data_IF_900844686749
#
_entry.id   IF_900844686749
#
_cell.length_a   1.000
_cell.length_b   1.000
_cell.length_c   1.000
_cell.angle_alpha   90.00
_cell.angle_beta   90.00
_cell.angle_gamma   90.00
#
_symmetry.space_group_name_H-M   'P 1'
#
loop_
_entity.id
_entity.type
_entity.pdbx_description
1 polymer ?
#
# COMPACT_ATOMS: atom_id res chain seq x y z
N UNK A 1 -17.93 -4.77 17.21
CA UNK A 1 -18.99 -3.98 17.62
C UNK A 1 -18.68 -2.35 16.81
N UNK A 2 -19.97 -1.47 16.25
CA UNK A 2 -20.42 -0.43 15.81
C UNK A 2 -19.82 0.30 16.65
N UNK A 3 -19.31 1.78 16.51
CA UNK A 3 -18.63 2.80 17.49
C UNK A 3 -20.26 3.36 17.41
N UNK A 4 -20.75 3.90 18.91
CA UNK A 4 -21.85 4.32 19.08
C UNK A 4 -21.65 5.92 19.61
N UNK A 5 -21.42 6.99 18.64
CA UNK A 5 -20.46 8.16 19.39
C UNK A 5 -21.69 8.85 20.71
N UNK A 6 -22.65 8.45 20.72
CA UNK A 6 -24.03 9.39 21.39
C UNK A 6 -23.49 9.28 23.11
N UNK A 7 -22.92 8.16 23.62
CA UNK A 7 -22.76 8.54 25.27
C UNK A 7 -21.39 9.40 24.94
N UNK A 8 -20.68 9.40 24.38
CA UNK A 8 -19.18 10.35 24.54
C UNK A 8 -19.68 11.42 23.88
N UNK A 9 -20.58 11.90 22.99
CA UNK A 9 -21.43 13.25 22.46
C UNK A 9 -21.74 13.66 23.74
N UNK A 10 -23.02 13.09 24.22
CA UNK A 10 -23.49 13.43 25.42
C UNK A 10 -22.98 14.30 26.26
N UNK A 11 -21.89 13.04 26.95
CA UNK A 11 -20.65 13.96 28.29
C UNK A 11 -20.02 15.10 27.52
N UNK A 12 -19.73 14.83 26.73
CA UNK A 12 -18.98 15.90 25.91
C UNK A 12 -19.47 17.56 26.25
N UNK A 13 -20.50 17.93 25.66
CA UNK A 13 -21.77 18.50 25.36
C UNK A 13 -21.80 18.85 27.32
N UNK A 14 -22.06 18.15 28.33
CA UNK A 14 -22.23 18.11 29.73
C UNK A 14 -20.70 18.38 30.17
N UNK A 15 -19.79 18.32 29.43
CA UNK A 15 -18.54 18.72 30.34
C UNK A 15 -17.86 20.26 29.31
N UNK A 16 -18.58 20.84 28.41
CA UNK A 16 -18.26 22.04 27.75
C UNK A 16 -17.32 21.53 26.91
N UNK A 17 -16.73 20.20 26.42
CA UNK A 17 -15.49 19.97 25.33
C UNK A 17 -16.22 19.30 23.98
N UNK A 18 -16.64 20.13 23.44
CA UNK A 18 -16.83 19.62 22.31
C UNK A 18 -16.07 19.55 21.31
N UNK A 19 -15.06 20.46 21.57
CA UNK A 19 -14.16 20.78 20.33
C UNK A 19 -13.00 19.27 20.32
N UNK A 20 -12.71 19.33 21.24
CA UNK A 20 -11.91 18.15 22.16
C UNK A 20 -12.47 16.39 22.06
N UNK A 21 -13.97 16.72 22.14
CA UNK A 21 -14.61 15.51 21.55
C UNK A 21 -14.60 15.10 19.84
N UNK A 22 -15.02 16.24 19.40
CA UNK A 22 -14.45 16.44 17.84
C UNK A 22 -12.89 15.76 17.02
N UNK A 23 -12.52 16.59 17.95
CA UNK A 23 -10.89 16.17 18.12
C UNK A 23 -10.19 14.51 18.41
N UNK A 24 -11.06 14.03 19.38
CA UNK A 24 -10.64 12.76 19.55
C UNK A 24 -11.17 11.83 18.76
N UNK A 25 -12.35 12.09 17.57
CA UNK A 25 -12.67 11.17 16.54
C UNK A 25 -11.98 10.88 15.49
N UNK A 26 -10.66 11.71 15.68
CA UNK A 26 -9.93 11.95 14.27
C UNK A 26 -8.39 10.71 14.56
N UNK A 27 -8.42 9.95 13.43
CA UNK A 27 -7.65 8.98 13.73
C UNK A 27 -6.22 9.90 13.99
N UNK A 28 -5.46 9.44 15.15
CA UNK A 28 -3.81 10.08 15.81
C UNK A 28 -3.07 9.82 15.10
N UNK A 29 -3.30 9.81 13.50
CA UNK A 29 -1.87 9.83 12.98
C UNK A 29 -1.13 10.80 11.74
N UNK A 30 0.20 11.22 12.40
CA UNK A 30 0.45 12.04 11.42
C UNK A 30 0.12 11.94 9.91
N UNK A 31 0.53 10.67 9.27
CA UNK A 31 -0.27 10.87 8.07
C UNK A 31 -1.83 11.11 7.93
N UNK A 32 -2.90 11.20 8.78
CA UNK A 32 -3.94 11.01 8.60
C UNK A 32 -4.05 12.87 8.63
N UNK A 33 -2.99 13.78 9.20
CA UNK A 33 -3.15 14.49 9.76
C UNK A 33 -2.21 15.80 8.00
N UNK A 34 -1.56 14.99 7.76
CA UNK A 34 -0.61 15.37 6.92
C UNK A 34 -1.72 15.38 5.38
N UNK A 35 -2.72 14.22 5.24
CA UNK A 35 -3.54 14.43 4.57
C UNK A 35 -4.75 15.18 4.49
N UNK A 36 -5.05 15.53 5.81
CA UNK A 36 -6.15 16.58 6.16
C UNK A 36 -5.80 18.02 5.20
N UNK A 37 -3.73 17.98 6.13
CA UNK A 37 -3.78 19.85 5.11
C UNK A 37 -3.60 19.84 3.64
N UNK A 38 -3.03 18.32 3.47
CA UNK A 38 -3.12 18.46 1.35
C UNK A 38 -4.41 18.28 1.29
N UNK A 39 -5.30 18.52 1.90
CA UNK A 39 -6.88 18.63 1.80
C UNK A 39 -6.98 20.03 1.90
N UNK A 40 -6.93 20.74 2.64
CA UNK A 40 -7.43 21.95 2.22
C UNK A 40 -6.51 22.65 0.94
N UNK A 41 -4.94 22.54 0.96
CA UNK A 41 -4.40 23.20 -0.15
C UNK A 41 -5.14 22.79 -1.55
N UNK A 42 -5.47 21.09 -1.70
CA UNK A 42 -5.81 20.93 -3.14
C UNK A 42 -6.95 21.84 -3.29
N UNK A 43 -8.47 22.07 -1.98
CA UNK A 43 -9.71 22.68 -2.52
C UNK A 43 -8.73 24.07 -3.12
N UNK A 44 -8.19 25.11 -1.96
CA UNK A 44 -7.56 26.06 -2.25
C UNK A 44 -7.01 26.51 -3.39
N UNK A 45 -6.43 24.98 -3.81
CA UNK A 45 -6.01 24.97 -5.81
C UNK A 45 -7.06 24.94 -6.73
N UNK A 46 -8.04 24.29 -6.31
CA UNK A 46 -9.66 23.75 -6.99
C UNK A 46 -10.42 25.60 -7.10
N UNK A 47 -10.30 26.13 -5.70
CA UNK A 47 -11.58 27.40 -5.36
C UNK A 47 -10.37 28.19 -6.46
N UNK A 48 -9.33 28.43 -6.80
CA UNK A 48 -8.69 29.40 -7.47
C UNK A 48 -8.49 29.20 -9.31
N UNK A 49 -9.09 27.80 -9.57
CA UNK A 49 -9.25 27.26 -10.85
C UNK A 49 -8.53 26.79 -11.44
N UNK A 50 -7.99 25.52 -10.15
CA UNK A 50 -7.67 24.57 -10.85
C UNK A 50 -6.18 24.34 -11.79
N UNK A 51 -5.64 23.80 -12.44
CA UNK A 51 -4.55 23.58 -13.83
C UNK A 51 -5.63 23.12 -15.03
N UNK A 52 -4.67 23.60 -15.98
CA UNK A 52 -5.26 23.36 -17.47
C UNK A 52 -4.47 21.99 -17.91
N UNK A 53 -5.12 21.28 -18.48
CA UNK A 53 -4.12 20.17 -19.11
C UNK A 53 -3.00 19.97 -19.35
N UNK A 54 -1.70 20.26 -19.52
CA UNK A 54 -0.74 20.31 -20.37
C UNK A 54 -0.75 19.65 -21.54
N UNK A 55 0.00 20.24 -22.56
CA UNK A 55 -0.06 19.21 -23.65
C UNK A 55 1.65 18.61 -24.11
N UNK A 56 1.92 17.74 -24.74
CA UNK A 56 3.27 17.04 -24.78
C UNK A 56 4.64 18.50 -25.19
N UNK A 57 4.07 19.31 -26.39
CA UNK A 57 4.70 20.53 -26.67
C UNK A 57 4.13 21.60 -25.92
N UNK A 58 4.11 21.67 -24.80
CA UNK A 58 4.09 22.52 -23.63
C UNK A 58 5.13 23.42 -23.25
N UNK A 59 5.70 24.86 -23.44
CA UNK A 59 6.74 25.61 -22.70
C UNK A 59 7.18 25.33 -21.75
N UNK A 60 8.27 25.30 -21.42
CA UNK A 60 8.82 25.33 -20.06
C UNK A 60 8.27 25.99 -19.06
N UNK A 61 7.87 27.44 -19.25
CA UNK A 61 7.35 28.29 -18.43
C UNK A 61 5.76 27.72 -17.96
N UNK A 62 4.91 27.21 -18.72
CA UNK A 62 3.62 26.34 -18.89
C UNK A 62 4.03 25.37 -17.55
N UNK A 63 4.99 24.58 -18.11
CA UNK A 63 5.20 23.47 -17.53
C UNK A 63 5.51 23.79 -15.83
N UNK A 64 6.36 24.83 -15.70
CA UNK A 64 7.37 25.26 -14.13
C UNK A 64 5.47 26.10 -13.60
N UNK A 65 4.86 26.73 -14.29
CA UNK A 65 3.52 27.43 -13.67
C UNK A 65 2.43 25.94 -13.05
N UNK A 66 2.72 24.75 -13.77
CA UNK A 66 1.75 23.92 -13.57
C UNK A 66 2.38 23.28 -12.34
N UNK A 67 4.15 23.19 -12.21
CA UNK A 67 4.09 22.32 -11.26
C UNK A 67 4.82 23.61 -10.08
N UNK A 68 4.54 24.50 -9.93
CA UNK A 68 4.62 25.35 -9.05
C UNK A 68 3.61 25.61 -7.93
N UNK A 69 2.16 25.33 -8.47
CA UNK A 69 1.23 25.24 -7.78
C UNK A 69 0.87 23.91 -6.56
N UNK A 70 1.98 22.67 -6.76
CA UNK A 70 2.15 21.49 -5.64
C UNK A 70 3.41 21.62 -5.25
N UNK A 71 4.34 22.50 -5.79
CA UNK A 71 5.77 22.37 -5.15
C UNK A 71 6.13 23.70 -5.12
N UNK A 72 5.97 24.31 -4.22
CA UNK A 72 6.81 25.68 -3.55
C UNK A 72 8.38 26.30 -4.08
N UNK A 73 8.68 25.29 -3.79
CA UNK A 73 10.36 25.24 -4.15
C UNK A 73 10.58 25.43 -5.88
N UNK A 74 9.68 25.02 -6.55
CA UNK A 74 10.14 25.44 -8.12
C UNK A 74 9.67 27.08 -8.38
N UNK A 75 11.48 27.41 -8.55
CA UNK A 75 11.65 28.44 -8.96
C UNK A 75 11.66 28.89 -10.80
N UNK A 76 12.02 30.15 -10.80
CA UNK A 76 11.80 30.53 -12.50
C UNK A 76 13.28 30.59 -13.14
N UNK A 77 14.21 30.58 -11.77
CA UNK A 77 15.65 30.52 -12.31
C UNK A 77 16.02 28.73 -11.93
N UNK A 78 15.30 28.10 -11.74
CA UNK A 78 15.84 26.43 -11.30
C UNK A 78 15.52 25.28 -12.80
N UNK A 79 16.75 25.11 -13.10
CA UNK A 79 16.46 24.05 -14.28
C UNK A 79 15.00 22.92 -13.73
N UNK A 80 14.42 23.20 -15.11
CA UNK A 80 13.31 22.37 -15.44
C UNK A 80 13.50 21.18 -15.17
N UNK A 81 14.39 20.65 -15.44
CA UNK A 81 14.77 18.70 -15.40
C UNK A 81 14.76 18.39 -13.62
N UNK A 82 15.11 19.65 -12.74
CA UNK A 82 15.02 19.04 -11.85
C UNK A 82 13.49 19.21 -11.53
N UNK A 83 12.84 20.04 -11.33
CA UNK A 83 11.58 20.57 -11.13
C UNK A 83 10.51 19.43 -11.17
N UNK A 84 10.76 18.50 -12.86
CA UNK A 84 10.22 17.59 -13.01
C UNK A 84 10.60 15.85 -12.19
N UNK A 85 11.99 16.07 -11.97
CA UNK A 85 12.24 15.11 -10.90
C UNK A 85 11.74 15.19 -9.92
N UNK A 86 11.57 16.15 -9.20
CA UNK A 86 11.05 16.03 -7.78
C UNK A 86 9.44 15.89 -7.94
N UNK A 87 8.86 16.33 -8.93
CA UNK A 87 7.11 15.96 -9.25
C UNK A 87 7.15 14.61 -9.53
N UNK A 88 8.11 13.88 -10.42
CA UNK A 88 8.22 12.11 -10.88
C UNK A 88 8.38 11.61 -9.49
N UNK A 89 9.10 11.59 -8.76
CA UNK A 89 9.38 11.51 -7.08
C UNK A 89 8.40 11.04 -6.85
N UNK A 90 7.21 12.42 -6.40
CA UNK A 90 5.86 12.70 -5.95
C UNK A 90 5.05 11.57 -6.42
N UNK A 91 5.46 11.60 -7.74
CA UNK A 91 4.02 10.33 -8.09
C UNK A 91 4.56 9.09 -8.71
N UNK A 92 5.49 8.89 -8.11
CA UNK A 92 5.85 7.60 -8.13
C UNK A 92 6.71 6.92 -9.27
N UNK A 93 6.89 8.17 -9.87
CA UNK A 93 7.60 7.68 -11.60
C UNK A 93 8.94 7.85 -11.68
N UNK A 94 9.97 7.34 -12.40
CA UNK A 94 11.12 6.97 -12.99
C UNK A 94 11.15 8.79 -12.73
N UNK A 95 12.37 9.40 -12.47
CA UNK A 95 12.94 10.74 -12.00
C UNK A 95 13.65 10.97 -13.26
N UNK A 96 13.38 11.27 -14.58
CA UNK A 96 14.30 10.98 -16.00
C UNK A 96 13.90 12.46 -16.01
N UNK A 97 13.78 13.67 -15.64
CA UNK A 97 13.27 14.83 -15.67
C UNK A 97 12.36 15.59 -17.30
N UNK A 98 12.10 14.44 -18.07
CA UNK A 98 11.45 14.56 -18.78
C UNK A 98 10.34 15.01 -18.64
N UNK A 99 9.41 15.87 -19.22
CA UNK A 99 7.95 15.56 -19.43
C UNK A 99 7.62 14.00 -20.91
N UNK A 100 7.85 13.26 -20.35
CA UNK A 100 7.06 12.01 -21.37
C UNK A 100 6.02 11.91 -20.84
N UNK A 101 5.50 11.01 -21.97
CA UNK A 101 3.59 10.21 -21.52
C UNK A 101 3.56 9.96 -20.25
N UNK A 102 3.80 9.35 -19.45
CA UNK A 102 3.71 8.82 -18.28
C UNK A 102 3.88 9.83 -17.19
N UNK A 103 4.86 11.05 -17.65
CA UNK A 103 5.04 12.38 -16.15
C UNK A 103 3.28 13.03 -17.33
N UNK A 104 3.58 13.36 -18.49
CA UNK A 104 2.16 14.42 -18.80
C UNK A 104 0.95 13.65 -18.23
N UNK A 105 0.75 12.41 -18.10
CA UNK A 105 -0.26 11.47 -17.29
C UNK A 105 -0.94 11.89 -16.14
N UNK A 106 0.23 12.45 -15.51
CA UNK A 106 0.52 12.24 -13.80
C UNK A 106 -0.35 13.83 -13.22
N UNK A 107 0.40 14.27 -14.48
CA UNK A 107 0.75 16.29 -14.42
C UNK A 107 -0.78 16.45 -15.00
N UNK A 108 -1.81 15.69 -15.57
CA UNK A 108 -3.45 15.84 -16.32
C UNK A 108 -4.00 15.56 -15.24
N UNK A 109 -3.71 14.28 -13.99
CA UNK A 109 -4.79 14.60 -13.55
C UNK A 109 -5.86 15.62 -12.71
N UNK A 110 -6.82 15.55 -12.62
CA UNK A 110 -7.77 16.76 -12.53
C UNK A 110 -7.59 17.00 -10.87
N UNK A 111 -7.45 18.55 -10.32
CA UNK A 111 -7.47 18.70 -9.06
C UNK A 111 -8.55 17.79 -8.23
N UNK A 112 -9.79 18.00 -8.78
CA UNK A 112 -10.54 17.21 -8.00
C UNK A 112 -10.09 15.35 -7.80
N UNK A 113 -9.98 15.13 -8.88
CA UNK A 113 -9.72 13.32 -8.77
C UNK A 113 -8.09 13.35 -8.06
N UNK A 114 -7.35 14.83 -7.56
CA UNK A 114 -6.53 14.59 -6.14
C UNK A 114 -6.97 14.54 -5.21
N UNK A 115 -8.21 15.65 -4.93
CA UNK A 115 -9.24 15.42 -3.65
C UNK A 115 -9.64 14.65 -3.63
N UNK A 116 -10.25 13.79 -4.58
CA UNK A 116 -10.97 12.63 -4.55
C UNK A 116 -10.12 11.23 -3.59
N UNK A 117 -8.62 10.69 -4.29
CA UNK A 117 -7.91 10.06 -4.06
C UNK A 117 -7.13 11.02 -2.14
N UNK A 118 -7.56 12.23 -2.28
CA UNK A 118 -6.73 12.24 -0.48
C UNK A 118 -7.88 11.63 0.53
N UNK A 119 -9.57 12.26 -0.10
CA UNK A 119 -10.52 11.80 0.61
C UNK A 119 -10.39 10.06 0.69
N UNK A 120 -10.52 9.70 0.04
CA UNK A 120 -10.21 7.96 -0.16
C UNK A 120 -9.73 7.79 0.51
N UNK A 121 -8.18 8.15 0.64
CA UNK A 121 -7.17 7.68 1.73
C UNK A 121 -6.90 8.31 3.52
N UNK A 122 -7.74 9.36 3.39
CA UNK A 122 -8.42 9.61 4.67
C UNK A 122 -9.06 8.65 5.17
N UNK A 123 -9.86 8.02 4.31
CA UNK A 123 -11.01 7.37 4.65
C UNK A 123 -10.29 5.79 5.13
N UNK A 124 -9.75 5.22 4.56
CA UNK A 124 -8.89 4.34 4.95
C UNK A 124 -7.84 4.45 6.20
N UNK A 125 -7.39 5.48 6.67
CA UNK A 125 -6.58 5.26 7.89
C UNK A 125 -8.04 5.50 8.95
N UNK A 126 -9.24 5.66 8.48
CA UNK A 126 -10.03 5.42 9.33
C UNK A 126 -10.53 3.96 9.75
N UNK A 127 -9.33 3.29 9.57
CA UNK A 127 -9.89 1.94 9.08
C UNK A 127 -8.85 1.30 10.27
N UNK A 128 -7.49 1.73 10.50
CA UNK A 128 -6.81 1.44 11.00
C UNK A 128 -7.00 1.48 12.38
N UNK A 129 -6.55 0.32 13.07
CA UNK A 129 -6.32 0.32 14.71
C UNK A 129 -5.69 1.98 15.51
N UNK A 130 -6.52 2.46 16.69
CA UNK A 130 -6.28 3.61 17.11
C UNK A 130 -4.66 3.59 17.66
N UNK A 131 -4.55 2.50 18.23
CA UNK A 131 -2.79 2.45 18.56
C UNK A 131 -2.38 1.28 17.46
N UNK A 132 -1.05 1.58 16.94
CA UNK A 132 -0.44 0.43 15.88
C UNK A 132 0.76 -0.06 16.93
N UNK A 133 0.97 -1.57 17.07
CA UNK A 133 1.87 -2.08 17.66
C UNK A 133 2.97 -1.67 17.25
N UNK A 134 4.26 -1.32 18.02
CA UNK A 134 5.24 -0.74 18.10
C UNK A 134 6.19 -1.48 16.62
N UNK A 135 6.55 -2.64 17.21
CA UNK A 135 6.84 -3.08 15.77
C UNK A 135 6.00 -4.27 14.68
N UNK A 136 6.00 -3.38 13.78
CA UNK A 136 5.28 -3.92 12.76
C UNK A 136 5.88 -3.35 11.09
N UNK A 137 5.17 -4.59 10.16
CA UNK A 137 5.16 -4.34 8.71
C UNK A 137 4.25 -3.79 8.51
N UNK A 138 4.69 -2.74 6.76
CA UNK A 138 3.13 -2.09 6.73
C UNK A 138 3.89 -2.16 4.94
N UNK A 139 3.33 -2.54 3.87
CA UNK A 139 2.97 -2.64 2.92
C UNK A 139 1.93 -1.75 2.05
N UNK A 140 2.82 -1.02 1.45
CA UNK A 140 2.06 -0.07 0.75
C UNK A 140 1.72 -0.39 -0.98
N UNK A 141 0.72 -1.32 -1.24
CA UNK A 141 0.48 -2.00 -2.34
C UNK A 141 0.55 -1.15 -3.56
N UNK A 142 0.08 -0.05 -3.39
CA UNK A 142 -0.14 1.21 -5.03
C UNK A 142 1.12 1.41 -4.75
N UNK A 143 2.11 1.65 -3.89
CA UNK A 143 3.39 2.51 -4.25
C UNK A 143 4.49 0.96 -4.66
N UNK A 144 4.14 -0.40 -3.81
CA UNK A 144 4.83 -1.67 -3.87
C UNK A 144 6.35 -1.20 -3.25
N UNK A 145 6.40 -0.74 -1.95
CA UNK A 145 7.32 -1.04 -1.03
C UNK A 145 6.73 -1.02 0.19
N UNK A 146 7.87 -1.95 0.95
CA UNK A 146 7.23 -2.40 2.57
C UNK A 146 8.29 -1.91 3.00
N UNK A 147 8.06 -1.16 4.49
CA UNK A 147 8.84 -0.25 5.39
C UNK A 147 8.11 -1.29 6.89
N UNK A 148 9.12 -1.20 7.26
CA UNK A 148 9.40 -1.52 9.16
C UNK A 148 9.44 -0.76 9.76
N UNK A 149 8.69 -0.83 10.95
CA UNK A 149 8.83 0.72 11.92
C UNK A 149 8.90 0.29 13.38
N UNK A 150 9.16 0.86 14.14
CA UNK A 150 9.42 0.89 15.56
C UNK A 150 8.85 2.03 15.74
N UNK A 151 8.06 1.80 16.52
CA UNK A 151 7.17 3.21 17.28
C UNK A 151 6.63 3.44 15.92
N UNK A 152 6.81 4.87 15.72
CA UNK A 152 6.19 6.18 14.66
C UNK A 152 7.48 5.98 13.77
N UNK A 153 8.74 5.59 13.95
CA UNK A 153 10.00 5.71 13.11
C UNK A 153 10.30 4.49 12.07
N UNK A 154 10.21 4.97 10.97
CA UNK A 154 10.72 4.02 9.53
C UNK A 154 11.96 3.62 9.88
N UNK A 155 12.11 2.14 10.39
CA UNK A 155 13.44 1.34 10.72
C UNK A 155 14.57 1.22 9.32
N UNK A 156 13.63 0.66 8.62
CA UNK A 156 14.16 0.31 7.10
C UNK A 156 12.63 0.08 5.91
N UNK A 157 12.97 0.66 4.80
CA UNK A 157 12.33 0.75 3.96
C UNK A 157 13.08 -0.48 2.59
N UNK A 158 12.16 -0.95 1.55
CA UNK A 158 12.46 -1.93 0.64
C UNK A 158 11.43 -1.78 -0.81
N UNK A 159 11.72 -2.15 -1.82
CA UNK A 159 11.05 -2.39 -2.85
C UNK A 159 10.18 -3.79 -2.78
N UNK A 160 9.36 -3.50 -3.41
CA UNK A 160 8.28 -5.24 -3.23
C UNK A 160 7.70 -5.27 -4.91
N UNK A 161 7.39 -6.34 -4.90
CA UNK A 161 6.35 -6.32 -5.96
C UNK A 161 4.93 -7.19 -5.59
N UNK A 162 3.88 -6.06 -5.74
CA UNK A 162 2.76 -6.48 -5.74
C UNK A 162 1.94 -7.23 -6.38
N UNK A 163 0.61 -7.71 -6.09
CA UNK A 163 -0.58 -7.98 -7.03
C UNK A 163 -0.58 -7.59 -8.52
N UNK A 164 -1.03 -7.91 -9.73
CA UNK A 164 -1.56 -7.45 -10.83
C UNK A 164 -2.97 -6.85 -10.88
N UNK A 165 -3.30 -5.79 -11.31
CA UNK A 165 -4.87 -5.55 -11.60
C UNK A 165 -5.86 -6.84 -11.54
N UNK A 166 -5.03 -7.50 -12.24
CA UNK A 166 -6.19 -8.93 -12.81
C UNK A 166 -6.11 -10.09 -11.31
N UNK A 167 -5.28 -10.09 -10.80
CA UNK A 167 -4.74 -10.70 -9.51
C UNK A 167 -4.39 -9.73 -8.03
N UNK A 168 -5.37 -9.16 -7.72
CA UNK A 168 -5.18 -8.02 -6.56
C UNK A 168 -4.37 -8.16 -5.24
N UNK A 169 -3.62 -7.82 -4.96
CA UNK A 169 -3.26 -8.48 -3.46
C UNK A 169 -4.19 -7.33 -2.56
N UNK A 170 -4.91 -8.52 -1.56
CA UNK A 170 -5.48 -7.69 -0.56
C UNK A 170 -5.33 -6.85 0.81
N UNK A 171 -6.29 -5.79 0.86
CA UNK A 171 -6.08 -5.17 2.26
C UNK A 171 -6.17 -6.04 3.16
N UNK A 172 -5.15 -5.94 4.19
CA UNK A 172 -5.58 -7.06 5.42
C UNK A 172 -4.62 -6.73 6.71
N UNK A 173 -5.09 -6.72 7.79
CA UNK A 173 -3.76 -6.80 9.07
C UNK A 173 -4.10 -8.64 9.50
N UNK A 174 -2.82 -8.68 9.67
CA UNK A 174 -2.17 -10.47 10.53
C UNK A 174 -1.10 -10.07 11.62
N UNK A 175 -0.24 -11.41 12.11
CA UNK A 175 0.71 -11.58 12.49
C UNK A 175 1.52 -11.93 11.96
N UNK A 176 2.77 -11.86 11.42
CA UNK A 176 3.59 -13.16 10.70
C UNK A 176 4.33 -13.93 12.37
N UNK A 177 4.12 -15.06 12.15
CA UNK A 177 4.47 -15.86 13.29
C UNK A 177 5.45 -16.80 12.95
N UNK A 178 5.90 -16.49 11.53
CA UNK A 178 7.49 -17.53 11.27
C UNK A 178 7.59 -17.50 9.70
N UNK A 179 8.98 -17.62 9.69
CA UNK A 179 10.02 -17.82 8.59
C UNK A 179 10.07 -19.28 8.17
N UNK A 180 9.76 -19.60 7.03
CA UNK A 180 10.40 -21.18 6.37
C UNK A 180 11.23 -20.54 5.59
N UNK A 181 12.87 -20.98 5.43
CA UNK A 181 13.85 -21.27 5.13
C UNK A 181 13.42 -21.97 4.03
N UNK A 182 14.15 -21.65 2.77
CA UNK A 182 14.20 -22.99 1.28
C UNK A 182 12.39 -23.25 1.48
N UNK A 183 11.96 -22.20 1.46
CA UNK A 183 10.36 -22.85 0.94
C UNK A 183 10.06 -24.10 -0.18
N UNK A 184 9.37 -25.10 -0.17
CA UNK A 184 8.93 -25.74 -1.11
C UNK A 184 8.06 -24.29 -1.50
N UNK A 185 7.38 -24.82 -3.23
CA UNK A 185 6.30 -23.98 -3.66
C UNK A 185 4.92 -24.49 -3.78
N UNK A 186 3.94 -25.01 -3.38
CA UNK A 186 2.83 -26.21 -3.20
C UNK A 186 2.32 -24.21 -4.38
N UNK A 187 1.98 -25.04 -5.74
CA UNK A 187 1.54 -24.18 -6.82
C UNK A 187 -0.14 -24.02 -6.80
N UNK A 188 -0.66 -22.72 -5.98
CA UNK A 188 -2.14 -22.86 -6.42
C UNK A 188 -2.89 -23.24 -7.41
N UNK A 189 -4.01 -23.60 -7.16
CA UNK A 189 -4.92 -25.01 -8.18
C UNK A 189 -5.47 -23.61 -9.29
N UNK A 190 -5.29 -22.76 -9.08
CA UNK A 190 -5.88 -21.39 -10.14
C UNK A 190 -4.44 -21.06 -10.69
N UNK A 191 -3.46 -20.88 -10.49
CA UNK A 191 -2.07 -20.40 -11.13
C UNK A 191 -1.87 -22.78 -11.72
N UNK A 192 -2.08 -23.20 -11.24
CA UNK A 192 -1.63 -24.17 -12.42
C UNK A 192 -2.72 -24.77 -13.40
N UNK A 193 -3.76 -24.36 -12.88
CA UNK A 193 -4.97 -24.76 -14.22
C UNK A 193 -4.64 -23.78 -14.90
N UNK A 194 -4.16 -22.41 -15.34
CA UNK A 194 -4.24 -21.37 -16.00
C UNK A 194 -2.94 -21.36 -16.79
N UNK A 195 -1.67 -22.01 -15.95
CA UNK A 195 -0.51 -21.09 -16.55
C UNK A 195 0.64 -22.29 -16.64
N UNK A 196 0.30 -23.34 -15.65
CA UNK A 196 1.66 -24.56 -15.55
C UNK A 196 0.65 -25.96 -16.36
N UNK A 197 -0.45 -26.44 -15.93
CA UNK A 197 -0.54 -27.43 -16.87
C UNK A 197 -0.63 -27.79 -18.18
N UNK A 198 -1.07 -26.86 -18.62
CA UNK A 198 -1.08 -26.63 -20.45
C UNK A 198 0.26 -26.02 -20.94
N UNK A 199 1.27 -26.43 -20.27
CA UNK A 199 3.09 -26.67 -20.94
C UNK A 199 3.22 -28.35 -20.96
N UNK A 200 2.32 -28.98 -20.38
CA UNK A 200 2.69 -30.24 -20.81
C UNK A 200 3.56 -30.83 -19.55
N UNK A 201 3.67 -32.12 -18.85
CA UNK A 201 4.30 -32.74 -18.02
C UNK A 201 5.79 -32.90 -18.32
N UNK A 202 6.54 -32.73 -19.64
CA UNK A 202 8.04 -33.19 -19.69
C UNK A 202 8.35 -31.73 -19.61
N UNK A 203 7.46 -31.24 -19.77
CA UNK A 203 8.41 -29.25 -20.08
C UNK A 203 8.48 -28.80 -18.28
N UNK A 204 7.26 -29.05 -17.42
CA UNK A 204 7.03 -28.72 -16.33
C UNK A 204 8.64 -28.89 -15.29
N UNK A 205 8.75 -30.44 -15.58
CA UNK A 205 9.50 -31.82 -15.12
C UNK A 205 11.40 -30.77 -15.56
N UNK A 206 11.30 -30.22 -16.73
CA UNK A 206 12.71 -29.45 -17.18
C UNK A 206 12.21 -28.36 -16.29
N UNK A 207 11.44 -27.52 -16.11
CA UNK A 207 11.70 -26.63 -14.96
C UNK A 207 11.86 -26.52 -13.95
N UNK A 208 11.83 -28.35 -13.10
CA UNK A 208 12.01 -28.80 -12.13
C UNK A 208 10.85 -28.25 -11.07
N UNK A 209 9.41 -28.53 -11.95
CA UNK A 209 8.17 -29.10 -10.81
C UNK A 209 8.09 -30.57 -11.02
N UNK A 210 7.53 -30.79 -9.98
CA UNK A 210 6.95 -32.12 -9.90
C UNK A 210 5.10 -32.21 -9.46
N UNK A 211 4.53 -32.73 -10.15
CA UNK A 211 3.30 -33.69 -10.05
C UNK A 211 3.23 -34.30 -8.73
N UNK A 212 2.69 -34.13 -7.86
CA UNK A 212 2.14 -35.17 -6.74
C UNK A 212 0.68 -35.77 -6.93
N UNK A 213 0.12 -36.44 -6.68
CA UNK A 213 -0.80 -37.25 -6.34
C UNK A 213 -1.48 -37.11 -5.08
N UNK A 214 -2.88 -36.40 -5.16
CA UNK A 214 -3.27 -35.67 -3.72
C UNK A 214 -4.21 -37.29 -3.39
N UNK A 215 -4.61 -36.82 -1.68
CA UNK A 215 -5.39 -38.36 -1.22
C UNK A 215 -6.80 -38.66 -1.75
N UNK A 216 -6.90 -37.33 -2.74
CA UNK A 216 -8.27 -37.33 -3.19
C UNK A 216 -8.11 -38.00 -4.34
N UNK A 217 -7.33 -38.27 -5.30
CA UNK A 217 -7.33 -38.77 -6.43
C UNK A 217 -6.77 -37.84 -7.51
N UNK A 218 -6.81 -36.48 -7.19
CA UNK A 218 -6.15 -34.87 -7.70
C UNK A 218 -4.73 -35.19 -7.88
N UNK A 219 -4.41 -34.02 -8.90
CA UNK A 219 -2.99 -33.86 -8.62
C UNK A 219 -2.61 -32.11 -8.85
N UNK A 220 -1.36 -32.42 -8.03
CA UNK A 220 -0.97 -30.63 -7.79
C UNK A 220 0.77 -30.73 -8.19
N UNK A 221 0.86 -29.33 -8.72
CA UNK A 221 2.42 -28.71 -8.26
C UNK A 221 2.61 -28.46 -7.66
N UNK A 222 3.88 -28.93 -7.43
CA UNK A 222 4.89 -28.52 -6.66
C UNK A 222 6.49 -28.28 -6.99
N UNK A 223 6.94 -26.82 -7.02
CA UNK A 223 8.62 -26.50 -6.82
C UNK A 223 8.75 -26.90 -6.09
N UNK A 224 10.50 -27.72 -5.78
CA UNK A 224 11.33 -27.94 -4.55
C UNK A 224 11.90 -26.95 -4.23
N UNK A 225 12.09 -26.62 -2.91
CA UNK A 225 13.27 -25.59 -2.41
C UNK A 225 14.32 -25.56 -3.42
N UNK A 226 15.00 -24.52 -3.59
CA UNK A 226 16.11 -24.39 -4.33
C UNK A 226 16.23 -22.71 -5.20
N UNK A 227 17.48 -22.50 -5.70
CA UNK A 227 18.01 -20.81 -5.77
C UNK A 227 17.10 -20.53 -6.85
N UNK A 228 16.23 -21.11 -7.63
CA UNK A 228 15.62 -21.09 -9.08
C UNK A 228 13.98 -21.38 -8.59
N UNK A 229 13.60 -21.42 -7.00
CA UNK A 229 12.12 -21.21 -6.90
C UNK A 229 11.86 -20.07 -7.05
N UNK A 230 10.00 -19.87 -6.78
CA UNK A 230 9.36 -19.08 -6.98
C UNK A 230 9.12 -18.33 -5.99
N UNK A 231 9.55 -18.69 -4.82
CA UNK A 231 9.41 -18.31 -3.47
C UNK A 231 11.21 -17.81 -2.51
N UNK A 232 12.01 -18.02 -3.70
CA UNK A 232 13.06 -17.65 -3.57
C UNK A 232 13.79 -18.51 -2.47
N UNK A 233 14.14 -17.87 -1.77
CA UNK A 233 15.36 -18.70 -0.38
C UNK A 233 13.91 -18.42 0.84
N UNK A 234 13.49 -17.43 1.57
CA UNK A 234 12.32 -17.05 2.81
C UNK A 234 10.90 -16.52 2.36
N UNK A 235 9.87 -17.31 2.71
CA UNK A 235 8.40 -16.95 2.82
C UNK A 235 8.24 -16.55 4.17
N UNK A 236 7.27 -15.29 4.73
CA UNK A 236 6.71 -14.67 5.67
C UNK A 236 4.92 -15.65 6.13
N UNK A 237 5.16 -16.36 6.98
CA UNK A 237 3.95 -16.56 7.11
C UNK A 237 3.03 -16.06 7.94
N UNK A 238 1.94 -15.60 7.71
CA UNK A 238 0.69 -14.89 8.32
C UNK A 238 -0.41 -15.62 7.98
N UNK A 239 -1.72 -15.13 9.30
CA UNK A 239 -2.59 -16.22 8.79
C UNK A 239 -3.81 -15.06 7.86
N UNK A 240 -4.45 -15.54 7.13
CA UNK A 240 -5.60 -14.85 6.42
C UNK A 240 -6.17 -15.63 5.29
N UNK A 241 -7.52 -15.43 4.91
CA UNK A 241 -7.91 -16.26 4.24
C UNK A 241 -7.91 -16.31 2.56
N UNK A 242 -6.46 -15.22 2.10
CA UNK A 242 -6.74 -14.72 0.52
C UNK A 242 -5.65 -15.88 0.52
N UNK A 243 -4.59 -17.04 1.35
CA UNK A 243 -3.41 -17.46 1.20
C UNK A 243 -1.96 -16.59 0.81
N UNK A 244 -2.06 -15.48 0.96
CA UNK A 244 -1.54 -14.12 0.75
C UNK A 244 0.00 -14.29 1.65
N UNK A 245 1.19 -13.87 1.36
CA UNK A 245 2.33 -14.06 2.13
C UNK A 245 3.64 -12.94 1.71
N UNK A 246 4.37 -12.87 2.44
CA UNK A 246 5.87 -12.09 2.04
C UNK A 246 6.82 -13.10 1.55
N UNK A 247 7.30 -13.10 0.18
CA UNK A 247 8.26 -14.03 -0.14
C UNK A 247 9.43 -13.45 -0.74
N UNK A 248 10.78 -13.84 -1.12
CA UNK A 248 11.82 -13.77 -1.75
C UNK A 248 11.65 -13.99 -3.68
N UNK A 249 12.34 -14.20 -4.04
CA UNK A 249 11.91 -14.46 -5.53
C UNK A 249 13.68 -14.19 -6.39
N UNK A 250 13.77 -14.72 -7.08
CA UNK A 250 14.99 -15.17 -8.16
C UNK A 250 14.84 -13.92 -8.90
N UNK A 251 13.28 -13.61 -8.99
CA UNK A 251 13.58 -12.45 -10.36
C UNK A 251 13.56 -11.05 -9.90
N UNK A 252 15.17 -10.61 -9.86
CA UNK A 252 15.32 -9.75 -9.11
C UNK A 252 15.28 -8.55 -10.14
N UNK A 253 15.65 -8.76 -11.20
CA UNK A 253 15.16 -7.32 -12.44
C UNK A 253 13.90 -6.81 -12.17
N UNK A 254 12.92 -7.59 -11.52
CA UNK A 254 11.24 -6.68 -11.68
C UNK A 254 11.88 -5.40 -10.64
N UNK A 255 12.41 -5.50 -9.69
CA UNK A 255 12.75 -4.40 -8.26
C UNK A 255 12.86 -3.13 -9.27
N UNK A 256 13.58 -2.93 -10.17
CA UNK A 256 14.39 -1.84 -11.02
C UNK A 256 13.57 -1.78 -12.00
N UNK A 257 11.94 -2.29 -12.07
CA UNK A 257 10.89 -2.02 -12.47
C UNK A 257 10.17 -0.82 -12.43
N UNK A 258 10.22 0.56 -12.55
CA UNK A 258 8.76 1.20 -12.53
C UNK A 258 7.53 0.47 -11.70
N UNK A 259 7.00 -0.23 -12.86
CA UNK A 259 5.89 -1.58 -12.94
C UNK A 259 6.44 -2.28 -12.09
N UNK A 260 5.89 -2.44 -11.06
CA UNK A 260 5.63 -3.45 -9.52
C UNK A 260 4.61 -3.52 -9.62
N UNK A 261 3.89 -4.04 -9.95
CA UNK A 261 2.08 -4.74 -9.64
C UNK A 261 2.08 -5.80 -10.80
N UNK A 262 2.75 -6.84 -10.20
CA UNK A 262 2.76 -7.91 -11.45
C UNK A 262 3.25 -9.24 -10.62
N UNK A 263 2.45 -9.23 -9.71
CA UNK A 263 2.41 -11.15 -9.03
C UNK A 263 0.63 -11.18 -9.28
N UNK A 264 0.87 -12.43 -8.32
CA UNK A 264 -0.38 -12.84 -8.43
C UNK A 264 -1.44 -12.80 -6.96
N UNK A 265 -1.04 -11.87 -6.66
CA UNK A 265 -1.42 -11.23 -4.95
C UNK A 265 -0.14 -11.18 -4.17
N UNK A 266 0.32 -12.21 -3.77
CA UNK A 266 1.97 -12.56 -2.85
C UNK A 266 2.77 -11.34 -2.95
N UNK A 267 3.05 -11.14 -2.22
CA UNK A 267 4.16 -9.81 -1.81
C UNK A 267 5.77 -10.39 -2.43
N UNK A 268 5.91 -10.14 -3.04
CA UNK A 268 8.01 -10.17 -3.50
C UNK A 268 8.58 -9.43 -2.85
N UNK A 269 9.86 -9.75 -2.33
CA UNK A 269 10.46 -8.58 -1.26
C UNK A 269 12.05 -8.28 -2.22
N UNK A 270 12.56 -7.50 -2.14
CA UNK A 270 13.83 -7.02 -2.48
C UNK A 270 15.06 -7.25 -1.23
N UNK A 271 14.95 -6.99 -0.27
CA UNK A 271 15.31 -8.09 0.92
C UNK A 271 15.05 -8.93 2.10
N UNK A 272 14.66 -9.61 1.44
CA UNK A 272 14.29 -10.61 2.47
C UNK A 272 14.86 -11.01 3.16
N UNK A 273 16.21 -11.35 3.34
CA UNK A 273 17.47 -11.73 4.47
C UNK A 273 16.95 -10.59 5.53
N UNK A 274 17.63 -9.40 5.20
CA UNK A 274 17.22 -8.10 6.22
C UNK A 274 16.12 -8.04 6.87
N UNK A 275 14.74 -8.42 6.71
CA UNK A 275 14.09 -8.58 6.69
C UNK A 275 14.19 -9.73 8.06
N UNK A 276 13.95 -10.49 7.77
CA UNK A 276 14.00 -11.92 8.55
C UNK A 276 15.23 -11.55 9.29
N UNK A 277 16.56 -11.23 9.46
CA UNK A 277 17.05 -10.71 10.49
C UNK A 277 16.96 -9.87 11.20
N UNK A 278 15.92 -8.55 11.05
CA UNK A 278 15.45 -7.70 11.99
C UNK A 278 14.07 -8.48 12.62
N UNK A 279 13.12 -9.51 12.23
CA UNK A 279 12.39 -10.10 13.11
C UNK A 279 12.91 -11.00 13.96
N UNK A 280 14.42 -11.73 13.64
CA UNK A 280 14.79 -12.82 14.82
C UNK A 280 15.73 -11.84 15.70
N UNK A 281 16.43 -10.44 15.67
CA UNK A 281 17.09 -9.96 16.77
C UNK A 281 17.32 -10.37 17.76
N UNK A 282 15.97 -10.51 18.31
CA UNK A 282 15.65 -10.37 19.65
C UNK A 282 16.10 -11.98 20.14
N UNK A 283 16.48 -12.77 19.61
CA UNK A 283 16.73 -14.03 19.75
C UNK A 283 18.16 -14.14 19.94
N UNK A 284 19.29 -14.79 20.14
CA UNK A 284 20.80 -14.76 20.09
C UNK A 284 20.84 -15.96 19.85
N UNK A 285 20.07 -17.19 20.05
CA UNK A 285 20.19 -18.07 18.97
C UNK A 285 19.63 -18.16 17.22
N UNK A 286 19.15 -17.18 17.08
CA UNK A 286 18.52 -16.95 15.61
C UNK A 286 19.46 -15.29 14.77
N UNK A 287 19.51 -14.64 15.57
CA UNK A 287 20.39 -13.54 15.12
C UNK A 287 21.43 -13.45 14.39
N UNK A 288 21.85 -13.46 13.74
CA UNK A 288 22.65 -13.47 12.13
C UNK A 288 22.90 -14.49 11.60
N UNK A 289 21.86 -15.39 11.87
CA UNK A 289 21.92 -17.16 11.69
C UNK A 289 21.06 -17.27 10.36
N UNK A 290 20.54 -16.40 10.15
CA UNK A 290 19.52 -16.38 9.14
C UNK A 290 20.38 -16.91 7.23
N UNK A 291 21.22 -16.70 7.46
CA UNK A 291 21.78 -16.67 5.55
C UNK A 291 22.95 -18.21 6.02
N UNK A 292 22.81 -18.64 7.39
CA UNK A 292 23.85 -20.02 7.82
C UNK A 292 22.81 -20.73 7.53
N UNK A 293 21.19 -20.80 7.75
CA UNK A 293 20.24 -21.57 7.82
C UNK A 293 19.82 -21.96 5.93
N UNK A 294 20.03 -20.46 5.36
CA UNK A 294 19.64 -20.80 3.74
C UNK A 294 20.89 -21.41 3.65
N UNK A 295 22.11 -21.65 3.55
CA UNK A 295 23.23 -22.62 2.84
C UNK A 295 22.88 -24.21 3.06
N UNK A 296 22.02 -24.25 4.49
CA UNK A 296 21.61 -25.72 4.56
C UNK A 296 21.25 -26.39 3.40
N UNK A 297 20.78 -25.52 2.44
CA UNK A 297 19.67 -25.92 1.55
C UNK A 297 18.51 -26.78 1.92
N UNK A 298 18.16 -27.49 3.20
CA UNK A 298 17.16 -27.60 4.06
C UNK A 298 16.01 -26.71 3.89
N UNK A 299 14.55 -27.29 3.99
CA UNK A 299 13.63 -26.43 4.37
C UNK A 299 13.30 -26.54 5.90
N UNK A 300 13.53 -25.18 6.63
CA UNK A 300 13.45 -25.31 7.88
C UNK A 300 11.90 -24.44 7.94
N UNK A 301 11.30 -24.33 9.22
CA UNK A 301 10.25 -23.19 9.47
C UNK A 301 10.75 -22.84 10.70
N UNK A 302 11.37 -21.35 10.96
CA UNK A 302 11.62 -20.96 12.29
C UNK A 302 10.36 -19.90 12.65
N UNK A 303 10.13 -20.55 14.09
CA UNK A 303 9.45 -19.86 15.11
C UNK A 303 9.88 -18.51 15.14
N UNK A 304 9.32 -17.50 15.18
CA UNK A 304 9.49 -15.68 15.44
C UNK A 304 8.88 -15.85 17.11
N UNK A 305 10.25 -15.03 17.71
CA UNK A 305 10.47 -15.08 19.34
C UNK A 305 8.98 -14.22 19.66
N UNK A 306 8.83 -13.16 19.30
CA UNK A 306 7.58 -12.60 19.21
C UNK A 306 7.09 -12.14 17.19
N UNK A 307 5.59 -12.58 17.54
CA UNK A 307 4.76 -12.22 16.28
C UNK A 307 4.93 -10.54 15.56
N UNK A 308 4.96 -10.12 14.80
CA UNK A 308 5.56 -9.13 13.99
C UNK A 308 4.41 -8.29 13.69
N UNK A 309 3.18 -7.48 13.62
CA UNK A 309 2.22 -6.99 13.18
C UNK A 309 2.88 -6.72 11.89
N UNK A 310 1.54 -7.25 10.78
CA UNK A 310 1.78 -7.20 9.35
C UNK A 310 1.07 -6.11 8.86
N UNK A 311 0.53 -5.42 8.35
CA UNK A 311 -0.37 -4.37 7.47
C UNK A 311 -0.20 -4.36 6.03
N UNK A 312 -1.07 -5.27 5.01
CA UNK A 312 -1.46 -4.32 3.74
C UNK A 312 -2.23 -3.57 3.74
N UNK A 313 -2.07 -2.48 2.84
CA UNK A 313 -2.60 -1.22 3.14
C UNK A 313 -2.40 -0.52 1.28
N UNK A 314 -3.67 0.33 1.26
CA UNK A 314 -3.48 0.57 -0.59
C UNK A 314 -3.52 2.40 -0.48
N UNK A 315 -2.25 3.33 -0.16
CA UNK A 315 -2.33 4.16 0.18
C UNK A 315 -1.88 4.80 -1.22
N UNK A 316 -2.95 5.46 -2.02
CA UNK A 316 -2.31 6.17 -3.51
C UNK A 316 -2.16 7.82 -3.41
N UNK A 317 -2.51 8.11 -2.05
CA UNK A 317 -2.29 9.70 -1.21
C UNK A 317 -1.83 9.59 -0.26
N UNK A 318 -0.70 10.82 0.05
CA UNK A 318 0.02 10.24 1.17
C UNK A 318 0.59 11.70 0.98
N UNK A 319 1.17 12.71 2.53
CA UNK A 319 1.84 13.45 2.81
C UNK A 319 3.45 12.97 3.02
N UNK A 320 4.28 13.53 2.42
CA UNK A 320 5.67 13.38 3.24
C UNK A 320 6.24 14.04 4.99
N UNK A 321 7.15 14.16 5.74
CA UNK A 321 7.24 14.83 6.55
C UNK A 321 7.24 16.01 6.62
N UNK A 322 7.67 16.96 5.48
CA UNK A 322 7.58 18.40 5.23
C UNK A 322 5.97 18.75 4.65
N UNK A 323 5.16 17.98 4.51
CA UNK A 323 3.64 18.18 4.17
C UNK A 323 3.59 18.50 2.67
N UNK A 324 4.72 17.93 2.03
CA UNK A 324 4.61 17.31 0.36
C UNK A 324 3.50 16.21 0.46
N UNK A 325 2.67 16.62 -0.75
CA UNK A 325 1.64 15.52 -1.19
C UNK A 325 2.38 14.55 -1.98
N UNK A 326 2.31 13.66 -2.07
CA UNK A 326 2.55 12.41 -3.02
C UNK A 326 1.74 11.23 -3.41
N UNK A 327 1.85 11.07 -4.36
CA UNK A 327 0.51 10.16 -4.80
C UNK A 327 0.79 8.73 -5.97
N UNK A 328 0.30 8.24 -5.96
CA UNK A 328 0.60 6.56 -7.10
C UNK A 328 -0.82 6.43 -7.72
N UNK A 329 -0.86 6.16 -8.86
CA UNK A 329 -2.18 5.75 -9.58
C UNK A 329 -3.18 4.70 -8.61
N UNK A 330 -4.02 4.45 -9.09
CA UNK A 330 -5.02 3.50 -8.38
C UNK A 330 -5.19 2.48 -9.28
N UNK A 331 -4.50 1.22 -9.95
CA UNK A 331 -4.22 0.39 -10.80
C UNK A 331 -5.60 -0.81 -10.15
N UNK A 332 -5.87 -0.25 -8.93
CA UNK A 332 -7.45 -1.38 -8.44
C UNK A 332 -9.01 -0.83 -8.57
N UNK A 333 -8.41 0.23 -9.13
CA UNK A 333 -9.61 1.23 -9.06
C UNK A 333 -10.73 1.86 -7.91
N UNK A 334 -9.55 1.08 -6.83
CA UNK A 334 -9.95 1.59 -5.36
C UNK A 334 -10.42 2.76 -4.96
N UNK A 335 -9.86 3.63 -5.33
CA UNK A 335 -10.20 4.93 -4.62
C UNK A 335 -11.34 5.65 -5.28
N UNK A 336 -11.91 5.38 -6.65
CA UNK A 336 -12.82 5.51 -7.52
C UNK A 336 -14.07 5.11 -6.89
N UNK A 337 -14.00 3.88 -6.37
CA UNK A 337 -15.43 3.23 -6.15
C UNK A 337 -15.53 3.86 -4.38
N UNK A 338 -14.66 4.04 -3.81
CA UNK A 338 -14.19 4.54 -2.43
C UNK A 338 -15.00 5.76 -2.14
N UNK A 339 -14.57 6.77 -3.52
CA UNK A 339 -14.71 8.50 -3.61
C UNK A 339 -16.22 8.13 -3.70
N UNK A 340 -16.64 7.54 -4.68
CA UNK A 340 -19.07 6.94 -5.33
C UNK A 340 -19.18 6.79 -3.28
N UNK A 341 -18.60 5.69 -2.66
CA UNK A 341 -19.41 5.79 -1.58
C UNK A 341 -19.79 6.69 -0.61
N UNK A 342 -17.98 7.33 -0.36
CA UNK A 342 -18.29 8.73 0.59
C UNK A 342 -19.14 9.71 -0.11
N UNK A 343 -19.48 10.10 -1.10
CA UNK A 343 -20.35 10.64 -1.28
C UNK A 343 -21.57 10.74 -1.37
N UNK A 344 -21.95 9.11 -1.83
CA UNK A 344 -23.35 8.83 -1.61
C UNK A 344 -23.77 8.59 0.20
N UNK A 345 -23.46 8.32 0.72
CA UNK A 345 -23.25 8.69 2.60
C UNK A 345 -23.42 9.57 2.62
N UNK A 346 -22.66 10.96 2.38
CA UNK A 346 -22.61 12.33 2.55
C UNK A 346 -24.12 13.15 2.29
N UNK A 347 -24.77 12.10 1.01
CA UNK A 347 -25.84 12.53 0.35
C UNK A 347 -26.99 12.35 1.35
N UNK A 348 -27.05 11.13 1.63
CA UNK A 348 -27.98 10.38 2.82
C UNK A 348 -28.33 11.61 4.30
N UNK A 349 -27.24 12.29 4.63
CA UNK A 349 -27.44 13.27 5.27
C UNK A 349 -27.97 14.49 4.87
N UNK A 350 -29.01 14.93 4.77
CA UNK A 350 -29.71 16.10 4.65
C UNK A 350 -29.52 16.96 5.52
N UNK A 351 -29.02 17.91 5.34
CA UNK A 351 -29.57 19.14 6.99
C UNK A 351 -30.83 18.81 6.99
N UNK A 352 -31.25 19.45 5.83
CA UNK A 352 -33.04 19.69 5.74
C UNK A 352 -33.86 18.48 6.98
N UNK A 353 -33.85 17.62 6.52
CA UNK A 353 -34.48 16.44 7.29
C UNK A 353 -34.55 16.71 9.17
N UNK A 354 -33.75 17.11 9.57
CA UNK A 354 -33.09 17.47 11.19
C UNK A 354 -34.29 18.01 11.52
N UNK A 355 -35.27 19.10 10.60
CA UNK A 355 -35.99 20.10 11.08
C UNK A 355 -37.47 19.59 10.72
N UNK A 356 -38.03 18.29 10.30
CA UNK A 356 -39.08 18.04 10.46
C UNK A 356 -39.64 17.61 11.48
N UNK A 357 -39.24 17.43 12.74
CA UNK A 357 -39.36 16.37 13.86
C UNK A 357 -39.92 17.73 14.92
N UNK A 358 -40.46 18.70 14.64
CA UNK A 358 -41.15 19.64 16.00
C UNK A 358 -42.25 19.37 16.16
N UNK A 359 -42.51 18.93 17.18
CA UNK A 359 -44.20 18.36 17.69
C UNK A 359 -44.86 19.56 17.77
N UNK A 360 -45.99 18.90 16.93
CA UNK A 360 -46.98 20.45 16.48
C UNK A 360 -47.56 20.73 17.81
N UNK A 361 -47.57 22.01 18.61
CA UNK A 361 -47.98 22.20 19.75
C UNK A 361 -49.83 22.15 19.90
N UNK A 362 -50.34 21.15 20.36
CA UNK A 362 -51.86 20.94 20.42
C UNK A 362 -52.37 22.33 21.13
N UNK A 363 -53.18 23.36 20.69
CA UNK A 363 -53.39 23.80 21.32
C UNK A 363 -55.33 23.03 22.38
#
# INVERSE_FOLDING_TARGET
AAFDPRPSLAKAIAEDRLPQWAASLTPPYSGYDGLRKGLATYEKIRDTGGWPSLSAGASADVVRARLALEDKSVTGTEPLTAALQRAQRRYGLNPTGLLDARTLTALNVSVDDRIAAIMANMERWRWMPRELPVNRVQVNIAAAVLTVFQGDEPVTSMRAVTGSPTNQTPMLSSNIHSIVVNPPWNVPMSIARKELFPKGRATLAKQGYKIVKTPEGGERIVQPAGPNSALGRLKFDFNNPFAVYLHDTPSRGKFSSYDRLASHGCIRLEKPVSLAELMVASDPSLSGQIQSLIDTNKTQRVSLPSQVAVYLLYWTAFASSNGTMNFRADPYDWDKLLAQKIEASSRRVDPTAVNSTAPAAKD
#
